data_IF_219267196817
#
_entry.id   IF_219267196817
#
_cell.length_a   1.000
_cell.length_b   1.000
_cell.length_c   1.000
_cell.angle_alpha   90.00
_cell.angle_beta   90.00
_cell.angle_gamma   90.00
#
_symmetry.space_group_name_H-M   'P 1'
#
loop_
_entity.id
_entity.type
_entity.pdbx_description
1 polymer ?
#
# COMPACT_ATOMS: atom_id res chain seq x y z
N UNK A 1 -21.14 -23.75 -0.08
CA UNK A 1 -20.08 -22.63 -0.14
C UNK A 1 -19.57 -21.58 0.89
N UNK A 2 -18.69 -21.57 1.29
CA UNK A 2 -18.19 -20.84 2.35
C UNK A 2 -18.15 -19.10 1.14
N UNK A 3 -18.80 -17.75 1.70
CA UNK A 3 -18.43 -16.83 0.83
C UNK A 3 -17.49 -16.63 0.88
N UNK A 4 -16.69 -16.44 -0.59
CA UNK A 4 -15.20 -16.26 -0.46
C UNK A 4 -15.76 -14.34 0.23
N UNK A 5 -14.44 -14.23 1.27
CA UNK A 5 -14.34 -12.80 1.63
C UNK A 5 -13.87 -11.95 0.71
N UNK A 6 -14.51 -10.74 1.37
CA UNK A 6 -14.23 -9.34 0.47
C UNK A 6 -12.57 -9.47 0.48
N UNK A 7 -11.36 -9.97 0.95
CA UNK A 7 -10.11 -10.51 0.92
C UNK A 7 -10.15 -10.95 -0.31
N UNK A 8 -10.41 -12.23 -0.28
CA UNK A 8 -10.23 -13.17 -1.38
C UNK A 8 -10.66 -13.38 -2.72
N UNK A 9 -12.09 -12.47 -3.15
CA UNK A 9 -12.27 -11.79 -3.98
C UNK A 9 -11.54 -10.77 -4.70
N UNK A 10 -10.79 -9.72 -3.58
CA UNK A 10 -10.05 -8.97 -4.20
C UNK A 10 -8.93 -9.23 -5.19
N UNK A 11 -8.50 -10.32 -4.03
CA UNK A 11 -7.15 -10.64 -4.51
C UNK A 11 -6.96 -11.89 -5.77
N UNK A 12 -8.13 -12.39 -5.88
CA UNK A 12 -8.47 -12.73 -7.07
C UNK A 12 -8.28 -12.46 -8.30
N UNK A 13 -9.23 -10.96 -8.03
CA UNK A 13 -9.21 -10.08 -8.90
C UNK A 13 -7.97 -9.75 -9.50
N UNK A 14 -7.47 -9.12 -8.74
CA UNK A 14 -5.80 -8.46 -8.93
C UNK A 14 -5.38 -9.57 -9.63
N UNK A 15 -5.02 -10.90 -9.25
CA UNK A 15 -4.34 -11.92 -9.91
C UNK A 15 -5.08 -11.66 -11.22
N UNK A 16 -5.85 -12.09 -11.64
CA UNK A 16 -6.75 -12.48 -13.07
C UNK A 16 -6.27 -11.35 -13.41
N UNK A 17 -6.65 -10.03 -13.65
CA UNK A 17 -6.34 -8.61 -14.27
C UNK A 17 -4.43 -9.00 -14.64
N UNK A 18 -3.59 -9.26 -13.42
CA UNK A 18 -2.19 -9.15 -13.66
C UNK A 18 -1.81 -10.14 -14.90
N UNK A 19 -2.32 -10.69 -14.69
CA UNK A 19 -2.71 -12.47 -15.57
C UNK A 19 -2.71 -12.14 -16.86
N UNK A 20 -4.20 -11.27 -17.30
CA UNK A 20 -4.86 -10.96 -18.26
C UNK A 20 -4.03 -10.19 -19.04
N UNK A 21 -3.38 -9.54 -18.58
CA UNK A 21 -2.62 -8.04 -18.67
C UNK A 21 -0.99 -8.56 -19.06
N UNK A 22 -0.28 -9.71 -18.59
CA UNK A 22 0.94 -10.04 -18.73
C UNK A 22 0.50 -11.20 -20.26
N UNK A 23 -0.77 -11.89 -20.11
CA UNK A 23 -0.78 -12.71 -21.56
C UNK A 23 -0.85 -12.06 -23.00
N UNK A 24 -0.98 -10.39 -22.91
CA UNK A 24 -1.46 -9.62 -24.00
C UNK A 24 -0.15 -8.79 -24.19
N UNK A 25 0.51 -8.74 -25.34
CA UNK A 25 1.69 -7.95 -25.97
C UNK A 25 0.83 -6.60 -26.47
N UNK A 26 -0.67 -6.16 -26.37
CA UNK A 26 -0.88 -4.49 -26.47
C UNK A 26 -2.38 -3.92 -26.12
N UNK A 27 -2.57 -3.21 -26.18
CA UNK A 27 -3.87 -2.55 -25.86
C UNK A 27 -4.96 -2.91 -26.66
N UNK A 28 -6.14 -3.36 -26.34
CA UNK A 28 -7.45 -2.74 -27.82
C UNK A 28 -8.01 -1.97 -27.09
N UNK A 29 -9.49 -2.05 -28.02
CA UNK A 29 -10.11 -0.93 -28.36
C UNK A 29 -11.28 -1.06 -26.88
N UNK A 30 -11.55 -2.51 -26.79
CA UNK A 30 -12.54 -2.50 -25.90
C UNK A 30 -12.35 -3.91 -24.80
N UNK A 31 -10.65 -3.63 -24.04
CA UNK A 31 -10.41 -4.32 -23.00
C UNK A 31 -11.00 -5.14 -21.86
N UNK A 32 -12.05 -4.51 -21.37
CA UNK A 32 -12.70 -5.05 -20.55
C UNK A 32 -13.74 -6.23 -21.24
N UNK A 33 -14.23 -5.76 -22.48
CA UNK A 33 -14.92 -7.24 -22.81
C UNK A 33 -14.47 -8.73 -23.07
N UNK A 34 -13.29 -7.99 -23.69
CA UNK A 34 -12.18 -8.98 -23.62
C UNK A 34 -11.59 -9.60 -22.26
N UNK A 35 -11.60 -9.08 -21.15
CA UNK A 35 -11.16 -9.61 -20.06
C UNK A 35 -12.62 -10.44 -19.41
N UNK A 36 -13.85 -9.93 -19.85
CA UNK A 36 -15.04 -10.70 -19.36
C UNK A 36 -14.68 -12.20 -20.28
N UNK A 37 -14.50 -12.10 -21.69
CA UNK A 37 -14.25 -13.50 -22.43
C UNK A 37 -13.61 -14.22 -21.69
N UNK A 38 -12.40 -13.35 -21.86
CA UNK A 38 -11.13 -14.53 -20.96
C UNK A 38 -11.17 -15.06 -19.94
N UNK A 39 -11.78 -14.33 -18.76
CA UNK A 39 -12.37 -15.01 -17.61
C UNK A 39 -13.51 -16.06 -17.94
N UNK A 40 -14.32 -16.16 -18.89
CA UNK A 40 -15.28 -16.98 -19.59
C UNK A 40 -14.86 -18.45 -19.75
N UNK A 41 -13.98 -18.06 -20.47
CA UNK A 41 -12.79 -19.00 -21.60
C UNK A 41 -11.96 -20.08 -20.29
N UNK A 42 -11.64 -19.40 -19.20
CA UNK A 42 -10.77 -19.91 -17.84
C UNK A 42 -11.28 -20.48 -17.31
N UNK A 43 -12.81 -20.54 -17.36
CA UNK A 43 -13.79 -21.43 -16.96
C UNK A 43 -14.08 -20.41 -15.19
N UNK A 44 -13.73 -19.14 -14.83
CA UNK A 44 -14.01 -18.06 -13.81
C UNK A 44 -15.34 -17.83 -13.52
N UNK A 45 -16.29 -18.87 -13.48
CA UNK A 45 -17.83 -18.31 -13.68
C UNK A 45 -18.22 -17.78 -12.92
N UNK A 46 -18.03 -18.22 -11.53
CA UNK A 46 -18.43 -17.83 -10.41
C UNK A 46 -18.44 -15.69 -9.77
N UNK A 47 -16.84 -15.56 -10.41
CA UNK A 47 -16.58 -14.21 -10.66
C UNK A 47 -17.02 -13.65 -11.73
N UNK A 48 -17.34 -13.82 -12.55
CA UNK A 48 -17.80 -13.50 -14.06
C UNK A 48 -19.11 -13.33 -13.48
N UNK A 49 -19.92 -13.67 -12.93
CA UNK A 49 -21.42 -13.32 -12.20
C UNK A 49 -21.12 -12.42 -10.67
N UNK A 50 -20.35 -12.04 -10.26
CA UNK A 50 -19.79 -11.30 -9.39
C UNK A 50 -19.43 -9.90 -10.18
N UNK A 51 -18.61 -9.70 -11.13
CA UNK A 51 -18.60 -8.66 -12.02
C UNK A 51 -19.59 -8.30 -12.62
N UNK A 52 -20.44 -9.06 -13.14
CA UNK A 52 -21.80 -8.45 -14.24
C UNK A 52 -22.80 -8.23 -12.52
N UNK A 53 -22.78 -8.75 -11.74
CA UNK A 53 -24.20 -8.82 -11.11
C UNK A 53 -23.64 -7.13 -10.41
N UNK A 54 -22.23 -6.93 -9.88
CA UNK A 54 -22.33 -5.77 -9.36
C UNK A 54 -21.42 -4.67 -9.91
N UNK A 55 -22.54 -4.33 -10.08
CA UNK A 55 -22.23 -2.43 -11.60
C UNK A 55 -20.78 -2.21 -11.15
N UNK A 56 -20.88 -1.69 -9.60
CA UNK A 56 -19.61 -0.68 -9.13
C UNK A 56 -18.20 -1.48 -9.53
N UNK A 57 -18.68 -2.36 -9.36
CA UNK A 57 -17.34 -3.56 -9.55
C UNK A 57 -16.85 -3.88 -10.87
N UNK A 58 -17.91 -3.77 -11.60
CA UNK A 58 -17.80 -3.90 -13.40
C UNK A 58 -17.36 -2.60 -13.74
N UNK A 59 -17.90 -1.60 -13.44
CA UNK A 59 -17.11 -0.27 -13.58
C UNK A 59 -15.70 -0.14 -13.26
N UNK A 60 -15.62 0.11 -12.16
CA UNK A 60 -14.03 0.24 -11.59
C UNK A 60 -13.09 -0.69 -12.73
N UNK A 61 -13.25 -1.99 -12.73
CA UNK A 61 -12.52 -3.13 -13.46
C UNK A 61 -12.71 -2.14 -14.93
N UNK A 62 -13.82 -1.58 -15.73
CA UNK A 62 -13.80 -0.83 -16.58
C UNK A 62 -12.55 -0.14 -17.14
N UNK A 63 -13.08 1.27 -15.93
CA UNK A 63 -12.05 2.24 -15.59
C UNK A 63 -10.32 2.16 -15.45
N UNK A 64 -10.16 0.64 -14.90
CA UNK A 64 -8.98 0.78 -14.61
C UNK A 64 -8.25 -0.19 -15.99
N UNK A 65 -9.10 -0.76 -16.88
CA UNK A 65 -8.66 -1.92 -18.40
C UNK A 65 -8.56 -0.60 -19.87
N UNK A 66 -9.57 0.24 -19.17
CA UNK A 66 -9.43 1.82 -20.02
C UNK A 66 -8.25 2.09 -20.27
N UNK A 67 -7.32 2.40 -19.28
CA UNK A 67 -5.85 3.32 -19.61
C UNK A 67 -5.18 2.38 -20.04
N UNK A 68 -3.86 2.83 -20.33
CA UNK A 68 -2.87 2.79 -21.07
C UNK A 68 -2.33 1.07 -20.45
N UNK A 69 -2.21 -0.07 -21.47
CA UNK A 69 -1.24 -1.16 -20.72
C UNK A 69 -0.48 -0.94 -19.55
N UNK A 70 0.78 -0.26 -19.98
CA UNK A 70 1.84 -0.23 -18.89
C UNK A 70 1.44 0.16 -17.60
N UNK A 71 0.68 1.21 -17.69
CA UNK A 71 0.34 2.29 -16.87
C UNK A 71 -0.47 0.80 -15.63
N UNK A 72 -1.31 0.37 -16.22
CA UNK A 72 -2.09 -0.70 -15.55
C UNK A 72 -1.15 -1.70 -14.95
N UNK A 73 -0.38 -2.45 -15.65
CA UNK A 73 0.50 -2.87 -14.99
C UNK A 73 1.48 -2.51 -13.87
N UNK A 74 2.64 -1.06 -14.10
CA UNK A 74 2.29 -0.38 -13.03
C UNK A 74 2.02 -0.58 -11.75
N UNK A 75 0.47 -0.22 -12.03
CA UNK A 75 -1.16 0.01 -10.74
C UNK A 75 -0.75 -1.27 -10.28
N UNK A 76 -0.50 -2.92 -11.31
CA UNK A 76 -0.69 -3.92 -10.58
C UNK A 76 0.60 -4.48 -9.55
N UNK A 77 2.02 -4.19 -10.37
CA UNK A 77 2.85 -4.09 -9.67
C UNK A 77 3.12 -3.29 -8.65
N UNK A 78 3.13 -1.88 -8.17
CA UNK A 78 2.82 -1.33 -6.83
C UNK A 78 2.17 -2.02 -5.89
N UNK A 79 0.99 -2.38 -6.29
CA UNK A 79 0.02 -3.09 -5.54
C UNK A 79 0.79 -4.57 -5.21
N UNK A 80 1.10 -5.14 -6.16
CA UNK A 80 1.92 -6.77 -5.54
C UNK A 80 3.05 -6.15 -4.05
N UNK A 81 3.77 -5.03 -4.65
CA UNK A 81 4.82 -4.27 -3.63
C UNK A 81 4.24 -4.28 -2.42
N UNK A 82 3.29 -3.38 -2.53
CA UNK A 82 2.79 -2.98 -1.49
C UNK A 82 2.24 -3.84 -0.57
N UNK A 83 1.29 -4.78 -0.69
CA UNK A 83 1.29 -5.93 -0.74
C UNK A 83 2.11 -7.00 0.06
N UNK A 84 3.17 -7.32 -0.40
CA UNK A 84 4.78 -7.79 0.35
C UNK A 84 5.31 -7.27 1.58
N UNK A 85 5.31 -5.82 1.36
CA UNK A 85 5.75 -5.16 1.89
C UNK A 85 5.13 -5.36 3.01
N UNK A 86 4.02 -4.70 3.37
CA UNK A 86 2.73 -5.16 4.39
C UNK A 86 2.52 -6.15 5.36
N UNK A 87 2.81 -7.53 4.17
CA UNK A 87 2.64 -8.60 4.55
C UNK A 87 3.81 -9.28 5.49
N UNK A 88 4.98 -8.59 5.27
CA UNK A 88 6.34 -8.93 6.08
C UNK A 88 6.56 -8.30 7.45
N UNK A 89 6.00 -7.37 7.34
CA UNK A 89 5.61 -6.36 8.87
C UNK A 89 4.44 -7.66 9.62
N UNK A 90 3.88 -8.78 9.33
CA UNK A 90 2.88 -9.44 9.94
C UNK A 90 3.65 -10.61 10.39
N UNK A 91 3.20 -11.15 11.85
CA UNK A 91 3.61 -12.24 12.21
C UNK A 91 3.16 -13.50 11.66
N UNK A 92 4.63 -14.26 11.09
CA UNK A 92 4.05 -15.36 10.48
C UNK A 92 3.95 -15.55 8.77
N UNK A 93 4.58 -14.07 8.23
CA UNK A 93 4.39 -13.78 6.92
C UNK A 93 5.65 -13.38 6.42
N UNK A 94 6.39 -13.20 7.16
CA UNK A 94 7.98 -12.69 7.32
C UNK A 94 8.69 -13.48 6.31
N UNK A 95 8.65 -14.47 6.79
CA UNK A 95 9.37 -15.72 5.90
C UNK A 95 8.71 -15.89 4.37
N UNK A 96 7.73 -16.47 4.35
CA UNK A 96 7.42 -16.19 3.21
C UNK A 96 7.36 -15.26 1.80
N UNK A 97 6.99 -13.74 2.32
CA UNK A 97 7.08 -12.71 1.75
C UNK A 97 8.51 -12.25 1.12
N UNK A 98 9.54 -12.66 2.41
CA UNK A 98 11.23 -12.63 1.92
C UNK A 98 11.42 -13.75 0.75
N UNK A 99 10.71 -15.01 0.76
CA UNK A 99 11.13 -16.13 0.34
C UNK A 99 10.68 -15.41 -1.38
N UNK A 100 10.06 -14.51 -1.71
CA UNK A 100 9.13 -13.84 -2.79
C UNK A 100 9.93 -12.92 -3.12
N UNK A 101 9.65 -11.78 -2.62
CA UNK A 101 10.53 -10.60 -2.76
C UNK A 101 11.76 -10.38 -1.69
N UNK A 102 12.69 -10.17 -1.63
CA UNK A 102 14.11 -10.15 -0.97
C UNK A 102 13.57 -8.63 -0.92
N UNK A 103 13.82 -8.02 0.34
CA UNK A 103 13.81 -6.81 0.95
C UNK A 103 13.09 -5.82 0.56
N UNK A 104 12.01 -6.36 0.38
CA UNK A 104 10.37 -5.49 0.07
C UNK A 104 10.14 -5.22 1.65
N UNK A 105 10.82 -4.55 2.68
CA UNK A 105 10.07 -4.77 3.77
C UNK A 105 10.42 -3.62 4.19
N UNK A 106 9.35 -2.79 5.15
CA UNK A 106 9.23 -1.33 5.58
C UNK A 106 10.72 -1.79 6.62
N UNK A 107 11.84 -0.73 6.27
CA UNK A 107 12.61 -0.50 7.93
C UNK A 107 12.30 -0.29 8.78
N UNK A 108 13.25 -1.09 9.85
CA UNK A 108 13.34 -1.04 11.74
C UNK A 108 12.54 0.70 11.79
N UNK A 109 13.78 1.43 10.93
CA UNK A 109 12.98 3.00 11.64
C UNK A 109 11.59 3.40 10.71
N UNK A 110 11.38 3.07 9.82
CA UNK A 110 10.14 3.44 9.20
C UNK A 110 9.11 3.05 10.58
N UNK A 111 9.47 1.61 10.64
CA UNK A 111 8.20 0.97 11.75
C UNK A 111 8.46 1.77 13.27
N UNK A 112 9.82 2.01 13.66
CA UNK A 112 9.95 3.15 14.96
C UNK A 112 9.64 4.36 14.73
N UNK A 113 9.39 4.92 13.56
CA UNK A 113 8.75 6.32 13.39
C UNK A 113 7.59 6.38 13.83
N UNK A 114 6.85 5.53 12.95
CA UNK A 114 5.16 4.89 13.27
C UNK A 114 4.85 4.85 14.64
N UNK A 115 5.85 4.03 15.34
CA UNK A 115 5.48 3.55 16.90
C UNK A 115 5.71 4.69 17.80
N UNK A 116 7.12 5.68 17.98
CA UNK A 116 6.72 6.79 18.28
C UNK A 116 5.99 7.81 18.15
N UNK A 117 5.14 8.21 17.20
CA UNK A 117 4.14 8.90 16.69
C UNK A 117 2.86 8.44 17.71
N UNK A 118 2.25 6.98 17.52
CA UNK A 118 1.74 6.41 18.07
C UNK A 118 1.61 6.26 19.43
N UNK A 119 2.95 6.03 20.02
CA UNK A 119 2.98 5.76 21.33
C UNK A 119 2.64 7.61 22.50
N UNK A 120 3.27 8.29 21.32
CA UNK A 120 3.14 9.79 21.73
C UNK A 120 1.67 10.22 22.34
N UNK A 121 1.11 9.87 21.67
CA UNK A 121 -0.55 10.12 21.53
C UNK A 121 -1.18 11.63 20.36
N UNK A 122 0.72 11.81 19.96
CA UNK A 122 0.62 13.21 18.97
C UNK A 122 0.01 12.59 17.60
N UNK A 123 -0.72 13.63 17.04
CA UNK A 123 -1.49 13.22 15.51
C UNK A 123 -0.80 13.34 14.28
N UNK A 124 0.49 14.03 14.28
CA UNK A 124 1.40 14.59 13.43
C UNK A 124 2.74 14.60 14.09
N UNK A 125 4.21 15.42 13.50
CA UNK A 125 5.15 15.42 13.14
C UNK A 125 5.36 16.29 12.26
N UNK A 126 6.13 17.39 12.61
CA UNK A 126 6.23 18.09 11.81
C UNK A 126 7.87 18.43 11.76
N UNK A 127 8.65 18.33 10.40
CA UNK A 127 9.82 18.95 10.50
C UNK A 127 10.30 20.49 10.10
N UNK A 128 11.18 20.49 11.11
CA UNK A 128 11.72 21.68 11.29
C UNK A 128 13.69 21.49 11.12
N UNK A 129 13.87 22.45 10.21
CA UNK A 129 15.42 22.88 10.03
C UNK A 129 15.60 23.70 10.90
N UNK A 130 16.61 23.22 11.65
CA UNK A 130 17.75 24.42 12.69
C UNK A 130 19.53 24.53 11.60
N UNK A 131 19.72 25.59 12.32
CA UNK A 131 21.39 25.30 12.36
C UNK A 131 21.89 24.67 12.65
N UNK A 132 21.52 23.27 13.48
CA UNK A 132 22.19 21.67 14.24
C UNK A 132 21.85 21.12 13.20
N UNK A 133 20.92 20.74 12.27
CA UNK A 133 20.27 20.03 11.66
C UNK A 133 18.81 19.70 11.62
N UNK A 134 18.35 19.01 11.19
CA UNK A 134 16.63 18.73 11.08
C UNK A 134 15.68 17.85 12.07
N UNK A 135 15.28 18.26 12.96
CA UNK A 135 14.39 17.82 13.81
C UNK A 135 12.86 17.34 13.32
N UNK A 136 12.02 16.64 13.92
CA UNK A 136 10.92 16.09 13.70
C UNK A 136 10.55 16.19 14.70
N UNK A 137 9.52 17.27 15.18
CA UNK A 137 8.64 16.94 16.55
C UNK A 137 7.21 17.33 15.99
N UNK A 138 7.03 16.27 17.29
CA UNK A 138 5.42 15.97 17.80
C UNK A 138 4.48 16.99 17.81
N UNK A 139 3.93 17.01 17.30
CA UNK A 139 2.41 18.17 17.41
C UNK A 139 1.42 16.76 18.46
N UNK A 140 0.46 18.05 18.89
CA UNK A 140 -0.25 17.73 20.02
C UNK A 140 -0.03 16.96 21.22
N UNK A 141 1.52 16.44 21.20
CA UNK A 141 1.74 15.92 22.54
C UNK A 141 3.56 16.33 22.87
N UNK A 142 4.28 16.11 23.61
CA UNK A 142 5.35 16.08 23.73
C UNK A 142 6.16 14.83 23.01
N UNK A 143 7.69 15.64 22.59
CA UNK A 143 8.65 14.88 22.07
C UNK A 143 8.63 14.96 20.73
N UNK A 144 9.60 14.10 19.67
CA UNK A 144 10.05 14.28 18.92
C UNK A 144 10.59 12.92 18.55
N UNK A 145 10.42 12.40 17.09
CA UNK A 145 10.97 11.62 16.38
C UNK A 145 12.46 11.31 16.56
N UNK A 146 13.01 10.31 17.14
CA UNK A 146 14.54 10.15 16.78
C UNK A 146 14.49 8.91 15.58
N UNK A 147 15.22 9.59 15.09
CA UNK A 147 15.72 8.97 13.56
C UNK A 147 17.23 8.57 13.65
N UNK A 148 17.69 7.26 13.73
CA UNK A 148 18.88 6.68 13.80
C UNK A 148 19.39 6.24 12.74
N UNK A 149 19.22 6.29 11.73
CA UNK A 149 19.64 6.58 10.10
C UNK A 149 19.08 8.18 8.93
N UNK A 150 19.77 8.75 9.61
CA UNK A 150 19.38 10.07 8.89
C UNK A 150 19.79 10.41 7.26
N UNK A 151 20.29 9.17 7.15
CA UNK A 151 20.59 9.55 6.04
C UNK A 151 19.37 8.84 5.00
N UNK A 152 18.86 7.73 5.13
CA UNK A 152 17.56 7.39 4.71
C UNK A 152 16.18 7.57 4.92
N UNK A 153 15.94 8.89 5.85
CA UNK A 153 14.74 9.16 6.42
C UNK A 153 13.79 9.77 5.22
N UNK A 154 14.35 9.99 3.93
CA UNK A 154 13.58 10.88 2.72
C UNK A 154 12.80 9.45 2.53
N UNK A 155 13.44 7.99 2.10
CA UNK A 155 13.14 6.74 1.83
C UNK A 155 12.14 6.40 2.74
N UNK A 156 12.38 6.53 3.71
CA UNK A 156 12.03 6.00 5.04
C UNK A 156 10.07 6.85 5.14
N UNK A 157 9.77 8.37 4.85
CA UNK A 157 8.87 8.99 4.87
C UNK A 157 8.26 8.77 3.74
N UNK A 158 8.98 8.87 2.37
CA UNK A 158 8.30 8.03 1.09
C UNK A 158 7.63 6.88 1.15
N UNK A 159 8.19 6.05 1.65
CA UNK A 159 7.75 4.87 1.60
C UNK A 159 6.27 4.58 2.83
N UNK A 160 6.62 5.21 4.11
CA UNK A 160 4.99 5.33 4.50
C UNK A 160 4.15 6.40 4.40
N UNK A 161 4.34 7.42 3.30
CA UNK A 161 3.30 8.27 2.84
C UNK A 161 2.60 7.27 1.45
N UNK A 162 3.41 6.85 0.77
CA UNK A 162 2.71 6.17 -0.39
C UNK A 162 1.82 4.78 0.08
N UNK A 163 2.35 4.11 1.54
CA UNK A 163 1.89 3.20 1.73
C UNK A 163 0.02 3.59 2.42
N UNK A 164 0.49 5.32 2.58
CA UNK A 164 -0.86 5.68 3.55
C UNK A 164 -0.53 5.03 5.04
N UNK A 165 0.25 5.10 4.97
CA UNK A 165 0.79 4.89 6.78
C UNK A 165 1.01 5.99 7.32
N UNK A 166 1.27 7.12 6.47
CA UNK A 166 1.37 8.40 7.04
C UNK A 166 0.59 9.62 5.50
N UNK A 167 0.17 10.71 6.16
CA UNK A 167 -0.23 11.74 5.13
C UNK A 167 0.71 12.60 5.36
N UNK A 168 1.24 13.05 4.20
CA UNK A 168 2.13 13.51 4.00
C UNK A 168 1.29 15.23 3.76
N UNK A 169 1.29 16.51 4.08
CA UNK A 169 1.05 17.63 3.98
C UNK A 169 2.09 18.98 4.70
N UNK A 170 1.66 20.23 4.12
CA UNK A 170 2.56 21.39 4.77
C UNK A 170 1.97 22.17 5.70
N UNK A 171 2.47 22.90 6.67
CA UNK A 171 2.04 23.84 7.43
C UNK A 171 2.10 25.00 6.69
N UNK A 172 0.75 26.04 7.35
CA UNK A 172 1.17 27.27 7.06
C UNK A 172 2.29 28.40 6.71
N UNK A 173 3.39 27.71 7.06
CA UNK A 173 4.97 28.54 7.48
C UNK A 173 5.92 27.50 6.09
N UNK A 174 5.48 26.58 5.59
CA UNK A 174 5.83 25.56 4.65
C UNK A 174 6.17 24.61 5.13
N UNK A 175 6.34 24.83 6.61
CA UNK A 175 7.48 23.10 6.71
C UNK A 175 6.33 21.87 6.69
N UNK A 176 7.19 20.71 6.45
CA UNK A 176 6.51 19.16 5.96
C UNK A 176 6.22 18.74 7.60
N UNK A 177 4.61 18.26 7.22
CA UNK A 177 4.01 17.57 8.08
C UNK A 177 3.77 15.99 7.65
N UNK A 178 3.98 15.11 8.69
CA UNK A 178 3.53 14.00 8.41
C UNK A 178 2.60 13.63 9.57
N UNK A 179 1.17 12.83 9.11
CA UNK A 179 0.21 12.41 9.91
C UNK A 179 0.42 10.78 9.77
N UNK A 180 -0.05 10.83 11.27
CA UNK A 180 -0.67 8.93 11.67
C UNK A 180 -2.04 8.97 10.69
N UNK A 181 -2.13 7.82 10.06
CA UNK A 181 -3.30 7.12 9.49
C UNK A 181 -3.78 6.17 10.63
N UNK A 182 -5.24 5.75 10.93
CA UNK A 182 -5.55 4.90 11.26
C UNK A 182 -5.25 3.26 10.58
N UNK A 183 -4.76 3.61 9.33
CA UNK A 183 -4.03 1.70 8.99
C UNK A 183 -2.42 1.90 9.38
N UNK A 184 -2.25 2.68 9.93
CA UNK A 184 -0.48 3.29 10.33
C UNK A 184 -1.13 2.13 11.96
N UNK A 185 -1.72 2.70 12.54
CA UNK A 185 -2.20 2.23 14.18
C UNK A 185 -2.61 0.54 13.49
N UNK A 186 -3.56 0.57 13.11
CA UNK A 186 -4.05 -1.03 12.76
C UNK A 186 -2.66 -2.06 12.40
N UNK A 187 -1.81 -1.92 11.58
CA UNK A 187 -0.64 -2.42 11.20
C UNK A 187 0.28 -2.53 12.37
N UNK A 188 0.65 -1.39 13.12
CA UNK A 188 1.17 -1.50 14.87
C UNK A 188 0.32 -2.66 15.58
N UNK A 189 -0.79 -2.58 15.98
CA UNK A 189 -1.41 -3.63 16.44
C UNK A 189 -1.00 -5.08 16.19
N UNK A 190 -0.30 -5.27 14.72
CA UNK A 190 -0.40 -6.67 14.08
C UNK A 190 0.83 -7.33 14.34
N UNK A 191 1.73 -5.97 14.14
CA UNK A 191 3.30 -6.39 14.47
C UNK A 191 3.73 -6.58 15.75
N UNK A 192 4.20 -7.62 16.13
CA UNK A 192 5.19 -7.52 17.14
C UNK A 192 6.19 -6.53 17.22
N UNK A 193 6.40 -5.16 18.00
CA UNK A 193 7.35 -4.46 18.36
C UNK A 193 8.32 -5.27 19.32
N UNK A 194 9.55 -6.00 19.09
CA UNK A 194 10.18 -6.64 20.36
C UNK A 194 11.54 -5.16 20.38
N UNK A 195 10.69 -4.39 21.27
CA UNK A 195 11.97 -2.83 21.94
C UNK A 195 13.16 -3.31 22.28
#
# INVERSE_FOLDING_TARGET
>A
MEALTAATTFASIVGLLSNFKSERKSASDDEYQEFVQWLSDKRYKSLLDEITSNHLLGLGIKSLLSQNHDVVLQKLSALDETLLMLSSSIDGFKEISNAIAPYSELSEQAISILYQLDNSGGSFFQELNMLAGTTFYIMDASGSIEITEPRFIEDDLNQLVNTGLLIFDHSPQGNRNFRITRLAVKLLSQVKVDL
#
